data_IF_781364556841
#
_entry.id   IF_781364556841
#
_cell.length_a   1.000
_cell.length_b   1.000
_cell.length_c   1.000
_cell.angle_alpha   90.00
_cell.angle_beta   90.00
_cell.angle_gamma   90.00
#
_symmetry.space_group_name_H-M   'P 1'
#
loop_
_entity.id
_entity.type
_entity.pdbx_description
1 polymer ?
#
# COMPACT_ATOMS: atom_id res chain seq x y z
N UNK A 1 48.97 25.23 11.54
CA UNK A 1 47.86 25.66 10.44
C UNK A 1 47.70 23.92 9.51
N UNK A 2 48.48 23.02 8.75
CA UNK A 2 48.15 21.71 7.90
C UNK A 2 46.97 21.17 8.85
N UNK A 3 47.45 20.82 10.10
CA UNK A 3 46.41 20.10 10.62
C UNK A 3 44.80 20.28 11.19
N UNK A 4 45.02 21.52 11.05
CA UNK A 4 43.65 22.45 11.11
C UNK A 4 42.97 22.57 9.49
N UNK A 5 43.49 22.95 8.92
CA UNK A 5 43.05 22.77 7.26
C UNK A 5 42.64 20.84 7.12
N UNK A 6 43.17 20.00 7.49
CA UNK A 6 42.90 18.69 7.86
C UNK A 6 41.43 18.25 8.16
N UNK A 7 41.67 18.81 9.62
CA UNK A 7 40.42 18.86 10.28
C UNK A 7 38.71 19.81 9.91
N UNK A 8 39.53 20.63 8.91
CA UNK A 8 38.28 21.22 8.06
C UNK A 8 37.71 20.64 6.76
N UNK A 9 38.75 19.85 6.27
CA UNK A 9 38.02 19.09 4.94
C UNK A 9 37.55 17.90 5.43
N UNK A 10 38.03 17.39 6.68
CA UNK A 10 37.15 16.05 7.05
C UNK A 10 35.87 16.34 7.12
N UNK A 11 35.30 17.49 8.11
CA UNK A 11 34.49 17.98 8.57
C UNK A 11 33.36 18.48 7.22
N UNK A 12 33.76 18.98 6.45
CA UNK A 12 33.04 18.95 5.16
C UNK A 12 32.69 18.13 4.07
N UNK A 13 33.59 17.10 4.30
CA UNK A 13 33.39 15.52 3.63
C UNK A 13 32.07 14.71 4.25
N UNK A 14 32.14 14.71 5.70
CA UNK A 14 30.70 14.46 6.18
C UNK A 14 29.77 15.09 6.48
N UNK A 15 29.37 16.44 5.79
CA UNK A 15 28.22 17.29 5.93
C UNK A 15 27.30 16.35 4.38
N UNK A 16 28.69 16.74 3.24
CA UNK A 16 28.03 15.44 1.92
C UNK A 16 27.15 14.80 1.51
N UNK A 17 27.52 13.55 3.06
CA UNK A 17 27.36 12.21 2.48
C UNK A 17 25.97 12.19 3.34
N UNK A 18 25.39 13.02 4.59
CA UNK A 18 24.07 12.95 5.20
C UNK A 18 23.29 13.82 4.13
N UNK A 19 23.71 14.89 3.00
CA UNK A 19 22.88 15.66 2.42
C UNK A 19 22.17 14.73 1.09
N UNK A 20 23.09 14.19 0.95
CA UNK A 20 23.26 13.05 -0.76
C UNK A 20 22.33 11.67 -0.17
N UNK A 21 22.01 11.35 0.94
CA UNK A 21 21.42 10.39 1.72
C UNK A 21 19.73 10.95 2.17
N UNK A 22 19.49 11.86 2.18
CA UNK A 22 18.40 12.69 2.50
C UNK A 22 17.38 12.64 1.18
N UNK A 23 18.30 13.34 0.27
CA UNK A 23 17.12 13.74 -1.99
C UNK A 23 17.56 12.25 -2.21
N UNK A 24 18.01 11.19 -1.76
CA UNK A 24 18.19 9.82 -2.38
C UNK A 24 16.48 9.10 -1.63
N UNK A 25 16.80 9.27 -0.76
CA UNK A 25 15.45 8.91 0.34
C UNK A 25 13.99 9.81 0.01
N UNK A 26 13.76 11.03 -0.57
CA UNK A 26 12.97 11.53 -0.77
C UNK A 26 12.88 11.21 -2.18
N UNK A 27 13.77 11.13 -2.86
CA UNK A 27 13.07 10.20 -4.63
C UNK A 27 12.68 8.83 -4.33
N UNK A 28 13.44 7.96 -3.58
CA UNK A 28 13.16 6.57 -3.49
C UNK A 28 11.20 6.88 -3.19
N UNK A 29 10.99 7.27 -1.90
CA UNK A 29 10.02 7.86 -1.49
C UNK A 29 8.45 8.13 -2.71
N UNK A 30 9.16 9.41 -3.27
CA UNK A 30 8.69 9.83 -4.09
C UNK A 30 8.02 8.58 -5.60
N UNK A 31 8.70 7.65 -5.90
CA UNK A 31 8.58 6.39 -6.98
C UNK A 31 7.80 5.35 -5.80
N UNK A 32 7.63 4.92 -4.84
CA UNK A 32 6.31 4.43 -3.96
C UNK A 32 5.43 5.17 -4.39
N UNK A 33 5.51 6.14 -3.52
CA UNK A 33 4.07 6.74 -4.09
C UNK A 33 3.70 7.17 -5.24
N UNK A 34 4.29 7.35 -6.42
CA UNK A 34 3.55 7.39 -8.01
C UNK A 34 3.37 5.78 -8.62
N UNK A 35 4.43 4.69 -7.85
CA UNK A 35 3.63 3.27 -8.21
C UNK A 35 2.44 3.27 -7.43
N UNK A 36 2.29 3.40 -6.03
CA UNK A 36 1.08 3.23 -5.88
C UNK A 36 -0.40 4.22 -6.29
N UNK A 37 -0.10 4.96 -6.24
CA UNK A 37 -1.43 6.08 -7.66
C UNK A 37 -1.55 5.71 -8.49
N UNK A 38 -0.53 4.99 -9.38
CA UNK A 38 -0.75 4.74 -10.83
C UNK A 38 -1.55 2.88 -10.26
N UNK A 39 -1.07 2.12 -9.38
CA UNK A 39 -2.04 0.78 -9.19
C UNK A 39 -3.04 1.26 -8.51
N UNK A 40 -3.73 2.56 -7.59
CA UNK A 40 -5.01 2.93 -7.62
C UNK A 40 -5.56 2.82 -8.83
N UNK A 41 -5.10 3.80 -9.73
CA UNK A 41 -5.77 4.83 -11.16
C UNK A 41 -5.91 3.11 -11.90
N UNK A 42 -4.67 2.19 -11.92
CA UNK A 42 -5.07 1.25 -13.04
C UNK A 42 -6.56 0.25 -12.17
N UNK A 43 -6.94 -0.08 -11.35
CA UNK A 43 -7.97 -0.64 -10.30
C UNK A 43 -9.51 0.56 -11.02
N UNK A 44 -9.49 2.00 -10.79
CA UNK A 44 -10.51 2.82 -11.27
C UNK A 44 -10.96 2.70 -12.35
N UNK A 45 -9.86 2.20 -13.80
CA UNK A 45 -10.17 2.23 -15.06
C UNK A 45 -9.91 0.59 -15.45
N UNK A 46 -10.70 -0.37 -14.46
CA UNK A 46 -10.49 -1.51 -14.52
C UNK A 46 -9.85 -2.61 -15.40
N UNK A 47 -8.34 -1.74 -15.52
CA UNK A 47 -6.73 -2.39 -16.39
C UNK A 47 -6.13 -3.02 -16.08
N UNK A 48 -6.24 -4.51 -16.98
CA UNK A 48 -5.69 -5.70 -16.23
C UNK A 48 -4.36 -5.47 -15.73
N UNK A 49 -3.59 -4.76 -15.87
CA UNK A 49 -1.64 -4.10 -15.66
C UNK A 49 -2.17 -3.78 -14.30
N UNK A 50 -3.31 -3.92 -13.13
CA UNK A 50 -3.52 -3.79 -12.10
C UNK A 50 -2.86 -4.93 -11.20
N UNK A 51 -3.33 -6.28 -12.04
CA UNK A 51 -2.96 -7.28 -11.24
C UNK A 51 -1.39 -7.62 -11.63
N UNK A 52 -0.84 -7.56 -12.82
CA UNK A 52 0.89 -7.96 -13.45
C UNK A 52 1.87 -6.40 -12.42
N UNK A 53 1.23 -6.11 -11.35
CA UNK A 53 2.18 -5.03 -10.30
C UNK A 53 2.03 -5.95 -9.04
N UNK A 54 1.46 -6.92 -9.09
CA UNK A 54 1.48 -7.79 -7.76
C UNK A 54 2.08 -8.71 -8.60
N UNK A 55 3.28 -8.88 -7.05
CA UNK A 55 4.07 -10.44 -6.82
C UNK A 55 3.12 -11.65 -7.33
N UNK A 56 3.96 -12.24 -8.32
CA UNK A 56 3.16 -14.08 -8.45
C UNK A 56 2.33 -15.03 -7.44
N UNK A 57 2.92 -14.76 -6.01
CA UNK A 57 2.95 -15.11 -5.02
C UNK A 57 2.30 -14.03 -4.44
N UNK A 58 2.06 -12.80 -4.37
CA UNK A 58 1.22 -11.73 -3.89
C UNK A 58 0.34 -11.92 -3.16
N UNK A 59 -0.06 -11.14 -2.13
CA UNK A 59 -1.23 -11.71 -0.83
C UNK A 59 -2.20 -10.08 -1.46
N UNK A 60 -3.19 -10.51 -1.39
CA UNK A 60 -4.19 -9.54 -1.07
C UNK A 60 -5.28 -9.88 -0.28
N UNK A 61 -5.83 -8.99 0.93
CA UNK A 61 -6.82 -9.34 1.87
C UNK A 61 -7.56 -7.80 2.17
N UNK A 62 -8.69 -8.63 1.49
CA UNK A 62 -9.98 -7.19 1.52
C UNK A 62 -10.70 -7.11 2.97
N UNK A 63 -12.05 -6.63 2.69
CA UNK A 63 -12.39 -6.04 3.75
C UNK A 63 -13.05 -6.86 4.49
N UNK A 64 -13.32 -8.11 4.43
CA UNK A 64 -14.42 -9.03 4.62
C UNK A 64 -13.39 -9.89 5.06
N UNK A 65 -13.93 -10.47 6.54
CA UNK A 65 -12.79 -11.67 7.15
C UNK A 65 -12.79 -13.32 6.43
N UNK A 66 -13.52 -13.15 5.03
CA UNK A 66 -13.06 -14.46 4.24
C UNK A 66 -11.92 -13.86 2.96
N UNK A 67 -11.53 -13.24 3.01
CA UNK A 67 -11.40 -12.31 1.60
C UNK A 67 -9.19 -12.00 1.86
N UNK A 68 -9.20 -13.48 1.75
CA UNK A 68 -7.55 -13.55 1.41
C UNK A 68 -7.39 -14.31 0.12
N UNK A 69 -6.63 -13.42 -0.67
CA UNK A 69 -6.58 -14.24 -1.98
C UNK A 69 -5.06 -14.11 -2.38
N UNK A 70 -4.60 -15.37 -3.41
CA UNK A 70 -3.28 -14.94 -3.76
C UNK A 70 -3.48 -14.37 -5.20
N UNK A 71 -2.70 -13.60 -5.87
CA UNK A 71 -2.86 -12.54 -7.05
C UNK A 71 -3.65 -12.83 -8.21
N UNK A 72 -3.50 -14.23 -8.61
CA UNK A 72 -4.24 -15.33 -9.45
C UNK A 72 -5.58 -15.56 -8.78
N UNK A 73 -5.64 -15.79 -7.58
CA UNK A 73 -7.17 -16.36 -7.02
C UNK A 73 -7.99 -14.79 -7.21
N UNK A 74 -7.13 -13.44 -6.37
CA UNK A 74 -7.56 -12.19 -6.38
C UNK A 74 -8.14 -11.89 -7.79
N UNK A 75 -7.31 -11.87 -8.82
CA UNK A 75 -7.49 -12.03 -10.04
C UNK A 75 -8.78 -12.59 -10.84
N UNK A 76 -9.65 -14.02 -10.58
CA UNK A 76 -10.35 -14.46 -11.03
C UNK A 76 -11.93 -13.82 -10.41
N UNK A 77 -11.39 -13.68 -8.63
CA UNK A 77 -12.62 -12.84 -8.04
C UNK A 77 -13.40 -11.77 -8.16
N UNK A 78 -12.00 -10.74 -9.35
CA UNK A 78 -12.20 -9.48 -9.56
C UNK A 78 -12.98 -9.24 -10.59
N UNK A 79 -13.10 -10.77 -11.71
CA UNK A 79 -12.91 -10.59 -12.82
C UNK A 79 -14.52 -10.02 -13.39
N UNK A 80 -15.41 -10.09 -12.35
CA UNK A 80 -17.03 -9.61 -12.92
C UNK A 80 -16.88 -8.32 -12.51
N UNK A 81 -15.97 -7.73 -11.70
CA UNK A 81 -16.08 -6.47 -11.55
C UNK A 81 -15.28 -5.07 -12.35
N UNK A 82 -14.13 -5.99 -12.81
CA UNK A 82 -12.94 -5.19 -14.05
C UNK A 82 -14.30 -4.95 -15.44
N UNK A 83 -14.92 -6.61 -15.62
CA UNK A 83 -15.43 -6.56 -17.11
C UNK A 83 -16.55 -5.25 -17.06
N UNK A 84 -17.53 -4.97 -15.98
CA UNK A 84 -18.30 -4.35 -15.93
C UNK A 84 -17.75 -3.04 -15.72
N UNK A 85 -16.33 -2.84 -15.79
CA UNK A 85 -15.81 -0.76 -15.36
C UNK A 85 -16.35 -0.73 -14.37
N UNK A 86 -16.88 -1.27 -13.31
CA UNK A 86 -17.45 -1.25 -11.85
C UNK A 86 -16.52 -1.28 -11.00
N UNK A 87 -14.85 -1.54 -10.82
CA UNK A 87 -14.13 -1.85 -9.96
C UNK A 87 -14.79 -1.03 -9.22
N UNK A 88 -13.07 -0.91 -8.11
CA UNK A 88 -12.89 0.28 -7.07
C UNK A 88 -12.03 1.41 -7.23
N UNK A 89 -12.24 2.36 -7.19
CA UNK A 89 -11.72 3.77 -7.32
C UNK A 89 -11.19 4.15 -5.58
N UNK A 90 -9.58 4.11 -5.38
CA UNK A 90 -8.90 4.87 -4.47
C UNK A 90 -8.35 5.78 -4.59
N UNK A 91 -8.64 7.16 -3.94
CA UNK A 91 -7.70 8.34 -3.73
C UNK A 91 -7.19 8.41 -2.20
N UNK A 92 -5.46 8.50 -2.41
CA UNK A 92 -5.00 8.71 -0.95
C UNK A 92 -5.10 10.12 -0.74
N UNK A 93 -5.64 10.03 0.87
CA UNK A 93 -5.49 11.00 1.42
C UNK A 93 -4.17 11.52 2.15
N UNK A 94 -3.67 10.39 2.67
CA UNK A 94 -2.33 10.33 3.34
C UNK A 94 -1.47 8.93 3.12
N UNK A 95 -0.50 9.02 3.09
CA UNK A 95 0.42 7.87 2.35
C UNK A 95 2.02 7.92 3.05
N UNK A 96 2.10 7.26 4.19
CA UNK A 96 3.61 7.13 4.62
C UNK A 96 4.11 5.73 4.38
N UNK A 97 5.56 5.94 3.94
CA UNK A 97 6.45 5.21 3.37
C UNK A 97 7.20 4.87 4.54
N UNK A 98 7.75 3.47 4.08
CA UNK A 98 8.88 3.19 5.04
C UNK A 98 9.80 2.05 3.92
N UNK A 99 11.27 1.97 4.28
CA UNK A 99 12.03 1.28 3.23
C UNK A 99 13.27 0.47 4.15
N UNK A 100 13.86 -0.64 3.78
CA UNK A 100 14.72 -0.99 4.04
C UNK A 100 16.24 -0.24 3.61
N UNK A 101 17.10 0.00 4.53
CA UNK A 101 18.32 0.43 4.46
C UNK A 101 18.49 0.74 3.00
N UNK A 102 18.89 -0.68 2.37
CA UNK A 102 19.21 -0.84 0.73
C UNK A 102 18.16 -0.83 -0.11
N UNK A 103 17.14 -0.06 0.24
CA UNK A 103 15.79 0.25 -0.65
C UNK A 103 14.98 -1.53 -1.32
N UNK A 104 15.67 -2.62 -1.13
CA UNK A 104 14.84 -3.96 -1.42
C UNK A 104 13.49 -4.39 -1.21
N UNK A 105 12.85 -3.57 0.06
CA UNK A 105 11.64 -3.34 0.40
C UNK A 105 11.45 -1.95 0.53
N UNK A 106 10.15 -1.93 0.17
CA UNK A 106 9.19 -0.89 1.21
C UNK A 106 7.83 -0.94 1.67
N UNK A 107 7.36 -0.65 2.74
CA UNK A 107 6.45 -0.71 3.27
C UNK A 107 5.69 0.36 3.51
N UNK A 108 4.53 0.64 3.46
CA UNK A 108 3.48 1.77 3.46
C UNK A 108 2.07 1.66 4.40
N UNK A 109 1.97 2.35 4.94
CA UNK A 109 0.20 2.78 5.21
C UNK A 109 -0.25 4.04 4.58
N UNK A 110 -1.78 3.69 4.51
CA UNK A 110 -2.38 5.04 3.28
C UNK A 110 -4.31 5.06 3.97
N UNK A 111 -4.38 6.00 4.31
CA UNK A 111 -5.66 6.30 3.92
C UNK A 111 -6.33 6.36 3.04
N UNK A 112 -7.37 6.30 2.44
CA UNK A 112 -8.07 6.19 1.48
C UNK A 112 -9.40 6.61 1.22
N UNK A 113 -9.90 7.79 0.60
CA UNK A 113 -10.90 8.34 -0.29
C UNK A 113 -11.57 6.82 -1.08
N UNK A 114 -12.59 6.12 -0.71
CA UNK A 114 -13.01 5.06 -1.69
C UNK A 114 -14.81 5.11 -1.48
N UNK A 115 -15.57 4.07 -2.36
CA UNK A 115 -17.18 4.16 -2.23
C UNK A 115 -17.42 3.59 -0.96
N UNK A 116 -16.91 3.02 -0.20
CA UNK A 116 -17.14 2.69 1.07
C UNK A 116 -17.09 3.84 2.29
N UNK A 117 -16.52 4.70 1.97
CA UNK A 117 -16.18 5.63 3.31
C UNK A 117 -14.63 5.33 2.83
N UNK A 118 -13.59 6.49 4.61
CA UNK A 118 -12.52 6.01 4.76
C UNK A 118 -11.90 4.67 4.97
N UNK A 119 -11.13 4.06 4.05
CA UNK A 119 -10.45 3.06 4.65
C UNK A 119 -8.74 3.39 4.54
N UNK A 120 -8.11 2.06 5.43
CA UNK A 120 -7.06 2.07 6.07
C UNK A 120 -6.02 0.94 5.10
N UNK A 121 -5.46 1.28 4.72
CA UNK A 121 -4.69 0.43 3.84
C UNK A 121 -3.16 0.21 4.01
N UNK A 122 -2.72 -0.55 4.32
CA UNK A 122 -1.30 -1.07 4.80
C UNK A 122 -0.72 -2.20 3.41
N UNK A 123 0.65 -2.05 2.74
CA UNK A 123 1.34 -3.08 1.99
C UNK A 123 2.54 -3.01 1.74
N UNK A 124 3.08 -3.99 1.34
CA UNK A 124 4.94 -4.04 1.49
C UNK A 124 4.81 -4.43 -0.57
N UNK A 125 5.96 -3.60 -0.85
CA UNK A 125 6.29 -3.59 -1.79
C UNK A 125 7.82 -4.46 -1.95
N UNK A 126 8.29 -4.86 -2.71
CA UNK A 126 9.40 -5.36 -3.36
C UNK A 126 10.28 -4.64 -4.63
N UNK A 127 11.55 -4.25 -4.60
CA UNK A 127 12.40 -3.72 -5.65
C UNK A 127 12.47 -5.03 -6.55
N UNK A 128 12.30 -4.90 -7.51
CA UNK A 128 12.64 -5.78 -8.63
C UNK A 128 13.70 -5.60 -9.44
N UNK A 129 14.41 -6.13 -10.26
CA UNK A 129 15.21 -5.53 -11.56
C UNK A 129 14.32 -4.84 -12.98
N UNK A 130 12.94 -5.20 -12.69
CA UNK A 130 12.19 -4.23 -13.58
C UNK A 130 11.12 -3.82 -13.00
N UNK A 131 11.67 -3.63 -11.86
CA UNK A 131 10.44 -2.37 -10.89
C UNK A 131 10.13 -2.71 -9.74
N UNK A 132 8.84 -2.33 -9.49
CA UNK A 132 8.43 -2.47 -8.46
C UNK A 132 7.10 -3.65 -8.28
N UNK A 133 6.66 -4.45 -6.84
CA UNK A 133 5.76 -5.36 -6.90
C UNK A 133 5.32 -5.09 -5.81
N UNK A 134 3.59 -5.47 -5.67
CA UNK A 134 3.01 -5.78 -4.34
C UNK A 134 3.17 -6.95 -3.98
N UNK A 135 3.87 -7.36 -2.88
CA UNK A 135 3.80 -8.48 -2.26
C UNK A 135 2.94 -9.33 -1.38
N UNK A 136 2.10 -7.65 -0.44
CA UNK A 136 1.02 -8.18 0.26
C UNK A 136 0.16 -6.51 0.21
N UNK A 137 -0.70 -6.68 0.33
CA UNK A 137 -1.88 -5.60 0.52
C UNK A 137 -2.94 -6.06 1.41
N UNK A 138 -3.50 -5.17 2.39
CA UNK A 138 -4.25 -5.38 3.05
C UNK A 138 -5.36 -3.94 3.25
N UNK A 139 -6.16 -4.23 2.60
CA UNK A 139 -7.40 -3.08 3.02
C UNK A 139 -8.80 -3.84 4.36
N UNK A 140 -8.94 -1.96 4.90
CA UNK A 140 -9.42 -2.09 6.33
C UNK A 140 -10.72 -0.83 6.09
N UNK A 141 -11.97 -1.04 6.63
CA UNK A 141 -12.64 0.45 6.75
C UNK A 141 -12.23 0.73 8.14
N UNK A 142 -11.76 2.04 7.68
CA UNK A 142 -11.36 2.90 8.70
C UNK A 142 -13.05 3.47 9.81
N UNK A 143 -13.07 2.31 10.31
CA UNK A 143 -14.51 2.72 11.56
C UNK A 143 -13.79 3.73 12.80
N UNK A 144 -14.93 4.94 12.73
CA UNK A 144 -14.65 5.63 13.92
C UNK A 144 -14.87 4.60 15.51
N UNK A 145 -13.74 5.38 16.04
CA UNK A 145 -14.23 4.95 17.90
C UNK A 145 -15.36 4.80 18.47
N UNK A 146 -16.16 5.99 18.32
CA UNK A 146 -17.57 6.19 18.91
C UNK A 146 -18.25 5.08 18.45
N UNK A 147 -17.86 4.99 17.33
CA UNK A 147 -19.39 4.00 16.12
C UNK A 147 -18.96 2.09 16.71
N UNK A 148 -18.12 2.01 17.12
CA UNK A 148 -17.62 0.85 17.25
C UNK A 148 -18.26 -0.59 18.10
N UNK A 149 -18.99 0.27 18.85
CA UNK A 149 -20.15 -0.64 19.98
C UNK A 149 -20.95 -1.39 19.11
N UNK A 150 -21.75 -0.34 17.98
CA UNK A 150 -22.68 -0.17 17.28
C UNK A 150 -22.18 -1.40 16.16
N UNK A 151 -21.17 -0.94 15.30
CA UNK A 151 -20.88 -1.69 14.68
C UNK A 151 -20.58 -3.25 14.96
N UNK A 152 -19.64 -3.75 16.16
CA UNK A 152 -19.29 -4.44 16.92
C UNK A 152 -20.80 -5.58 16.66
N UNK A 153 -21.49 -4.99 17.70
CA UNK A 153 -23.09 -5.44 17.97
C UNK A 153 -23.41 -6.22 16.12
N UNK A 154 -23.85 -5.10 15.46
CA UNK A 154 -24.14 -5.48 14.21
C UNK A 154 -23.68 -6.82 13.30
N UNK A 155 -21.89 -6.82 13.19
CA UNK A 155 -21.65 -8.12 13.15
C UNK A 155 -21.66 -9.16 13.86
N UNK A 156 -21.41 -9.20 15.36
CA UNK A 156 -22.30 -10.78 15.91
C UNK A 156 -23.43 -10.86 16.17
N UNK A 157 -24.50 -10.01 15.81
CA UNK A 157 -26.03 -10.16 15.39
C UNK A 157 -25.66 -10.87 13.63
N UNK A 158 -25.23 -10.86 12.92
CA UNK A 158 -25.03 -11.03 11.44
C UNK A 158 -24.54 -12.18 11.65
N UNK A 159 -23.39 -12.69 12.64
CA UNK A 159 -22.83 -14.21 12.54
C UNK A 159 -23.63 -15.40 13.33
N UNK A 160 -24.32 -14.67 14.17
CA UNK A 160 -25.14 -15.90 14.70
C UNK A 160 -26.06 -16.21 14.52
N UNK A 161 -26.71 -15.59 13.02
CA UNK A 161 -27.62 -16.48 12.07
C UNK A 161 -27.22 -17.87 11.42
N UNK A 162 -28.22 -18.49 11.55
CA UNK A 162 -27.18 -19.99 10.83
C UNK A 162 -27.80 -19.12 9.47
N UNK A 163 -26.42 -20.24 8.38
CA UNK A 163 -25.88 -20.00 7.36
C UNK A 163 -26.78 -20.07 6.02
N UNK A 164 -28.23 -20.86 6.34
CA UNK A 164 -29.26 -21.12 5.42
C UNK A 164 -30.14 -20.02 5.30
N UNK A 165 -30.20 -18.87 5.95
CA UNK A 165 -30.32 -17.32 6.21
C UNK A 165 -30.17 -16.50 6.05
N UNK A 166 -28.40 -16.17 5.37
CA UNK A 166 -27.88 -15.27 5.16
C UNK A 166 -27.37 -15.34 3.40
#
# INVERSE_FOLDING_TARGET
MKQLLAALAFFLMSYGAAAQSADADATFRQQINTFMDQWHKDAANADPVYFDKMAPNGIYIGTDKTEIWTRDQFKVWAKPFFDRKNAWSFTAIKRNVYFSANKSYAWFDEQLNTQMGICQASGVIRRTASGFEIEHYQLSLAVPNPLMEQFSKAVREFEAKPAAAQ
#
